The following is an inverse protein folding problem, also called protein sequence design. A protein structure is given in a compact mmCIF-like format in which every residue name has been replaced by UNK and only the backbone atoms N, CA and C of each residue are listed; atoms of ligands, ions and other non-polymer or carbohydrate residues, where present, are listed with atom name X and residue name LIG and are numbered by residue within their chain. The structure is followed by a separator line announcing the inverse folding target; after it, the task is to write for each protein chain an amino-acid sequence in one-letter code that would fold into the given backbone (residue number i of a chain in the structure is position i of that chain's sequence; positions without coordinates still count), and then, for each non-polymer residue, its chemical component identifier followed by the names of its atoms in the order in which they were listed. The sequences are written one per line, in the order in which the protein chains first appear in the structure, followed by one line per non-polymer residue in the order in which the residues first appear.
data_IF_126438430036
#
_entry.id   IF_126438430036
#
_cell.length_a   1.000
_cell.length_b   1.000
_cell.length_c   1.000
_cell.angle_alpha   90.00
_cell.angle_beta   90.00
_cell.angle_gamma   90.00
#
_symmetry.space_group_name_H-M   'P 1'
#
loop_
_entity.id
_entity.type
_entity.pdbx_description
1 polymer ?
2 non-polymer ?
3 water ?
#
# COMPACT_ATOMS: atom_id res chain seq x y z
N UNK A 5 -8.81 -3.85 24.62
CA UNK A 5 -7.91 -4.23 23.53
C UNK A 5 -7.07 -5.43 23.95
N UNK A 6 -6.56 -6.17 22.98
CA UNK A 6 -5.76 -7.34 23.28
C UNK A 6 -4.36 -6.91 23.68
N UNK A 7 -3.83 -7.39 24.82
CA UNK A 7 -2.55 -6.87 25.32
C UNK A 7 -1.33 -7.26 24.48
N UNK A 8 -1.49 -8.14 23.52
CA UNK A 8 -0.35 -8.55 22.71
C UNK A 8 0.23 -7.38 21.92
N UNK A 9 -0.59 -6.42 21.50
CA UNK A 9 -0.04 -5.37 20.64
C UNK A 9 0.91 -4.44 21.40
N UNK A 10 0.56 -4.08 22.63
CA UNK A 10 1.46 -3.24 23.43
C UNK A 10 2.78 -3.94 23.70
N UNK A 11 2.73 -5.24 23.99
CA UNK A 11 3.96 -5.99 24.21
C UNK A 11 4.79 -6.05 22.93
N UNK A 12 4.14 -6.31 21.80
CA UNK A 12 4.86 -6.36 20.52
C UNK A 12 5.60 -5.06 20.26
N UNK A 13 4.92 -3.93 20.36
CA UNK A 13 5.56 -2.68 19.97
C UNK A 13 6.64 -2.29 20.98
N UNK A 14 6.41 -2.55 22.27
CA UNK A 14 7.41 -2.19 23.27
C UNK A 14 8.69 -3.01 23.10
N UNK A 15 8.55 -4.33 22.92
CA UNK A 15 9.74 -5.16 22.75
C UNK A 15 10.47 -4.81 21.47
N UNK A 16 9.74 -4.49 20.40
CA UNK A 16 10.39 -4.17 19.13
C UNK A 16 10.93 -2.74 19.08
N UNK A 17 10.67 -1.91 20.08
CA UNK A 17 11.16 -0.55 20.01
C UNK A 17 10.56 0.24 18.87
N UNK A 18 9.28 0.07 18.63
CA UNK A 18 8.62 0.68 17.50
C UNK A 18 7.26 1.19 17.94
N UNK A 19 6.72 2.12 17.16
CA UNK A 19 5.31 2.49 17.22
C UNK A 19 4.58 1.65 16.19
N UNK A 20 3.57 0.91 16.63
CA UNK A 20 2.87 -0.07 15.81
C UNK A 20 1.42 0.35 15.63
N UNK A 21 0.99 0.40 14.37
CA UNK A 21 -0.37 0.73 14.03
C UNK A 21 -1.01 -0.42 13.28
N UNK A 22 -2.15 -0.91 13.76
CA UNK A 22 -2.82 -2.06 13.17
C UNK A 22 -4.29 -1.73 13.01
N UNK A 23 -4.84 -2.06 11.85
CA UNK A 23 -6.27 -2.13 11.68
C UNK A 23 -6.59 -3.31 10.79
N UNK A 24 -7.53 -4.14 11.21
CA UNK A 24 -8.00 -5.25 10.40
C UNK A 24 -9.49 -5.35 10.55
N UNK A 25 -10.15 -5.73 9.46
CA UNK A 25 -11.58 -5.92 9.44
C UNK A 25 -11.90 -7.22 8.71
N UNK A 26 -12.74 -8.04 9.32
CA UNK A 26 -13.31 -9.20 8.66
C UNK A 26 -14.52 -8.70 7.90
N UNK A 27 -14.46 -8.74 6.57
CA UNK A 27 -15.54 -8.13 5.79
C UNK A 27 -16.82 -8.96 5.82
N UNK A 28 -16.77 -10.18 6.31
CA UNK A 28 -17.97 -10.99 6.48
C UNK A 28 -18.74 -10.62 7.73
N UNK A 29 -18.05 -10.55 8.87
CA UNK A 29 -18.69 -10.30 10.15
C UNK A 29 -18.63 -8.85 10.57
N UNK A 30 -17.77 -8.06 9.95
CA UNK A 30 -17.49 -6.67 10.29
C UNK A 30 -16.75 -6.52 11.62
N UNK A 31 -16.26 -7.62 12.21
CA UNK A 31 -15.42 -7.50 13.38
C UNK A 31 -14.09 -6.85 12.99
N UNK A 32 -13.57 -6.05 13.91
CA UNK A 32 -12.33 -5.34 13.69
C UNK A 32 -11.37 -5.55 14.84
N UNK A 33 -10.10 -5.31 14.54
CA UNK A 33 -9.03 -5.24 15.52
C UNK A 33 -8.26 -3.96 15.21
N UNK A 34 -7.99 -3.17 16.25
CA UNK A 34 -7.36 -1.87 16.08
C UNK A 34 -6.36 -1.62 17.18
N UNK A 35 -5.20 -1.09 16.80
CA UNK A 35 -4.20 -0.61 17.74
C UNK A 35 -3.58 0.62 17.09
N UNK A 36 -3.73 1.79 17.73
CA UNK A 36 -3.25 3.05 17.16
C UNK A 36 -3.79 3.23 15.75
N UNK A 37 -5.02 2.77 15.51
CA UNK A 37 -5.54 2.70 14.14
C UNK A 37 -5.85 4.06 13.55
N UNK A 38 -5.95 5.11 14.37
CA UNK A 38 -6.19 6.44 13.85
C UNK A 38 -4.98 7.35 13.97
N UNK A 39 -3.82 6.81 14.34
CA UNK A 39 -2.61 7.59 14.38
C UNK A 39 -1.98 7.63 12.99
N UNK A 40 -1.27 8.71 12.70
CA UNK A 40 -0.61 8.85 11.42
C UNK A 40 0.72 8.11 11.36
N UNK A 41 0.97 7.52 10.21
CA UNK A 41 2.21 6.87 9.84
C UNK A 41 2.53 7.27 8.42
N UNK A 42 3.77 7.09 7.97
CA UNK A 42 4.06 7.28 6.56
C UNK A 42 3.23 6.35 5.70
N UNK A 43 2.77 6.87 4.56
CA UNK A 43 2.09 6.06 3.57
C UNK A 43 3.08 5.44 2.59
N UNK A 44 4.09 6.21 2.19
CA UNK A 44 5.17 5.71 1.35
C UNK A 44 4.64 4.84 0.22
N UNK A 45 5.29 3.71 -0.07
CA UNK A 45 4.95 2.98 -1.28
C UNK A 45 3.61 2.30 -1.20
N UNK A 46 2.92 2.30 -0.06
CA UNK A 46 1.56 1.80 -0.07
C UNK A 46 0.66 2.69 -0.94
N UNK A 47 1.08 3.90 -1.29
CA UNK A 47 0.29 4.71 -2.21
C UNK A 47 0.17 4.07 -3.57
N UNK A 48 1.12 3.22 -3.98
CA UNK A 48 1.18 2.78 -5.36
C UNK A 48 -0.03 1.96 -5.75
N UNK A 49 -0.54 1.11 -4.88
CA UNK A 49 -1.74 0.36 -5.19
C UNK A 49 -2.95 1.26 -5.34
N UNK A 50 -3.05 2.27 -4.48
CA UNK A 50 -4.14 3.24 -4.56
C UNK A 50 -4.04 4.08 -5.82
N UNK A 51 -2.82 4.42 -6.26
CA UNK A 51 -2.65 5.19 -7.49
C UNK A 51 -3.10 4.40 -8.70
N UNK A 52 -2.79 3.10 -8.73
CA UNK A 52 -3.30 2.25 -9.79
C UNK A 52 -4.82 2.21 -9.76
N UNK A 53 -5.40 2.09 -8.57
CA UNK A 53 -6.84 2.14 -8.45
C UNK A 53 -7.44 3.45 -8.94
N UNK A 54 -6.77 4.55 -8.65
CA UNK A 54 -7.27 5.85 -9.10
C UNK A 54 -7.30 5.90 -10.62
N UNK A 55 -6.22 5.45 -11.26
CA UNK A 55 -6.17 5.50 -12.71
C UNK A 55 -7.19 4.55 -13.32
N UNK A 56 -7.38 3.38 -12.71
CA UNK A 56 -8.39 2.44 -13.19
C UNK A 56 -9.80 3.01 -13.06
N UNK A 57 -10.02 3.88 -12.07
CA UNK A 57 -11.33 4.49 -11.92
C UNK A 57 -11.50 5.67 -12.88
N UNK A 58 -10.43 6.39 -13.18
CA UNK A 58 -10.51 7.52 -14.08
C UNK A 58 -10.47 7.12 -15.55
N UNK A 59 -10.01 5.92 -15.85
CA UNK A 59 -9.84 5.46 -17.23
C UNK A 59 -10.07 3.96 -17.30
N UNK A 60 -11.31 3.52 -17.43
CA UNK A 60 -11.58 2.09 -17.50
C UNK A 60 -10.83 1.40 -18.62
N UNK A 61 -10.55 0.12 -18.41
CA UNK A 61 -9.79 -0.67 -19.39
C UNK A 61 -10.44 -0.63 -20.77
N UNK A 62 -11.76 -0.59 -20.84
CA UNK A 62 -12.45 -0.62 -22.12
C UNK A 62 -12.21 0.63 -22.96
N UNK A 63 -11.69 1.71 -22.37
CA UNK A 63 -11.35 2.90 -23.15
C UNK A 63 -10.07 2.75 -23.96
N UNK A 64 -9.27 1.72 -23.69
CA UNK A 64 -7.97 1.54 -24.32
C UNK A 64 -6.85 2.32 -23.65
N UNK A 65 -7.19 3.13 -22.64
CA UNK A 65 -6.21 4.02 -22.01
C UNK A 65 -4.98 3.26 -21.52
N UNK A 66 -5.17 2.07 -20.96
CA UNK A 66 -4.07 1.31 -20.38
C UNK A 66 -3.17 0.69 -21.42
N UNK A 67 -3.56 0.75 -22.69
CA UNK A 67 -2.74 0.26 -23.77
C UNK A 67 -1.82 1.32 -24.35
N UNK A 68 -1.97 2.57 -23.96
CA UNK A 68 -1.12 3.60 -24.54
C UNK A 68 0.28 3.55 -23.92
N UNK A 69 1.26 3.94 -24.73
CA UNK A 69 2.65 3.90 -24.32
C UNK A 69 3.05 5.26 -23.77
N UNK A 70 3.62 5.25 -22.58
CA UNK A 70 4.18 6.43 -21.94
C UNK A 70 5.67 6.47 -22.25
N UNK A 71 6.11 7.54 -22.90
CA UNK A 71 7.50 7.72 -23.27
C UNK A 71 8.20 8.67 -22.29
N UNK A 72 8.42 8.16 -21.08
CA UNK A 72 9.14 8.91 -20.07
C UNK A 72 10.61 8.97 -20.44
N UNK A 73 11.30 9.99 -19.94
CA UNK A 73 12.69 10.22 -20.28
C UNK A 73 13.61 9.62 -19.22
N UNK A 74 14.88 9.43 -19.61
CA UNK A 74 15.86 8.95 -18.67
C UNK A 74 16.06 9.94 -17.54
N UNK A 75 15.85 11.22 -17.79
CA UNK A 75 16.00 12.25 -16.77
C UNK A 75 14.97 12.11 -15.65
N UNK A 76 13.86 11.41 -15.90
CA UNK A 76 12.82 11.21 -14.89
C UNK A 76 13.09 9.98 -14.03
N UNK A 77 14.12 9.21 -14.31
CA UNK A 77 14.41 8.04 -13.50
C UNK A 77 14.89 8.47 -12.12
N UNK A 78 14.25 7.93 -11.08
CA UNK A 78 14.67 8.18 -9.69
C UNK A 78 15.24 6.88 -9.12
N UNK A 79 15.68 6.93 -7.87
CA UNK A 79 16.28 5.76 -7.26
C UNK A 79 15.25 4.64 -7.17
N UNK A 80 15.73 3.41 -7.35
CA UNK A 80 14.93 2.19 -7.33
C UNK A 80 13.86 2.15 -8.42
N UNK A 81 14.30 1.87 -9.64
CA UNK A 81 13.46 1.87 -10.83
C UNK A 81 13.72 0.58 -11.59
N UNK A 82 13.41 -0.57 -10.96
CA UNK A 82 13.85 -1.85 -11.53
C UNK A 82 13.31 -2.16 -12.91
N UNK A 83 12.08 -1.79 -13.19
CA UNK A 83 11.50 -2.06 -14.50
C UNK A 83 11.68 -0.87 -15.44
N UNK A 84 11.36 0.32 -14.96
CA UNK A 84 11.38 1.48 -15.84
C UNK A 84 12.76 1.78 -16.39
N UNK A 85 13.82 1.50 -15.61
CA UNK A 85 15.15 1.76 -16.15
C UNK A 85 15.42 0.94 -17.39
N UNK A 86 14.85 -0.26 -17.49
CA UNK A 86 15.12 -1.15 -18.62
C UNK A 86 14.32 -0.81 -19.85
N UNK A 87 13.36 0.14 -19.77
CA UNK A 87 12.44 0.45 -20.86
C UNK A 87 12.47 1.91 -21.27
N UNK A 88 13.49 2.67 -20.87
CA UNK A 88 13.51 4.09 -21.22
C UNK A 88 13.42 4.26 -22.73
N UNK A 89 14.12 3.41 -23.49
CA UNK A 89 14.15 3.54 -24.94
C UNK A 89 12.76 3.42 -25.55
N UNK A 90 12.03 2.38 -25.18
CA UNK A 90 10.79 2.00 -25.82
C UNK A 90 9.57 2.63 -25.18
N UNK A 91 9.67 3.07 -23.93
CA UNK A 91 8.50 3.44 -23.17
C UNK A 91 7.81 2.21 -22.63
N UNK A 92 6.77 2.45 -21.83
CA UNK A 92 5.99 1.39 -21.22
C UNK A 92 4.51 1.75 -21.30
N UNK A 93 3.67 0.73 -21.48
CA UNK A 93 2.26 1.01 -21.44
C UNK A 93 1.85 1.35 -20.00
N UNK A 94 0.70 2.02 -19.88
CA UNK A 94 0.19 2.33 -18.55
C UNK A 94 0.01 1.06 -17.74
N UNK A 95 -0.50 0.00 -18.37
CA UNK A 95 -0.66 -1.25 -17.64
C UNK A 95 0.67 -1.77 -17.13
N UNK A 96 1.71 -1.69 -17.95
CA UNK A 96 3.03 -2.13 -17.51
C UNK A 96 3.56 -1.27 -16.38
N UNK A 97 3.30 0.03 -16.41
CA UNK A 97 3.73 0.90 -15.32
C UNK A 97 3.02 0.52 -14.02
N UNK A 98 1.74 0.19 -14.10
CA UNK A 98 1.03 -0.25 -12.91
C UNK A 98 1.60 -1.56 -12.37
N UNK A 99 1.83 -2.53 -13.26
CA UNK A 99 2.45 -3.77 -12.82
C UNK A 99 3.76 -3.50 -12.09
N UNK A 100 4.60 -2.65 -12.68
CA UNK A 100 5.88 -2.35 -12.07
C UNK A 100 5.72 -1.64 -10.73
N UNK A 101 4.80 -0.65 -10.66
CA UNK A 101 4.61 0.09 -9.42
C UNK A 101 4.13 -0.80 -8.29
N UNK A 102 3.23 -1.73 -8.58
CA UNK A 102 2.70 -2.60 -7.52
C UNK A 102 3.63 -3.75 -7.21
N UNK A 103 4.02 -4.53 -8.22
CA UNK A 103 4.65 -5.81 -7.91
C UNK A 103 6.14 -5.68 -7.62
N UNK A 104 6.79 -4.63 -8.16
CA UNK A 104 8.19 -4.35 -7.93
C UNK A 104 8.41 -3.11 -7.10
N UNK A 105 7.36 -2.35 -6.82
CA UNK A 105 7.46 -1.07 -6.11
C UNK A 105 8.32 -0.05 -6.85
N UNK A 106 8.32 -0.09 -8.18
CA UNK A 106 9.18 0.78 -8.99
C UNK A 106 8.86 2.25 -8.77
N UNK A 107 9.86 3.04 -8.39
CA UNK A 107 9.60 4.41 -7.97
C UNK A 107 9.31 5.32 -9.16
N UNK A 108 10.03 5.17 -10.25
CA UNK A 108 9.73 5.98 -11.43
C UNK A 108 8.35 5.63 -11.96
N UNK A 109 7.98 4.35 -11.92
CA UNK A 109 6.64 3.96 -12.32
C UNK A 109 5.61 4.68 -11.46
N UNK A 110 5.83 4.69 -10.15
CA UNK A 110 4.93 5.43 -9.26
C UNK A 110 4.79 6.89 -9.63
N UNK A 111 5.92 7.55 -9.94
CA UNK A 111 5.85 8.95 -10.35
C UNK A 111 5.09 9.09 -11.66
N UNK A 112 5.28 8.17 -12.60
CA UNK A 112 4.57 8.27 -13.86
C UNK A 112 3.07 8.14 -13.65
N UNK A 113 2.64 7.26 -12.74
CA UNK A 113 1.22 7.18 -12.44
C UNK A 113 0.73 8.48 -11.81
N UNK A 114 1.52 9.03 -10.90
CA UNK A 114 1.16 10.30 -10.30
C UNK A 114 1.00 11.38 -11.36
N UNK A 115 1.92 11.44 -12.35
CA UNK A 115 1.80 12.45 -13.40
C UNK A 115 0.47 12.32 -14.12
N UNK A 116 0.07 11.11 -14.45
CA UNK A 116 -1.19 10.89 -15.14
C UNK A 116 -2.39 11.27 -14.29
N UNK A 117 -2.25 11.28 -12.95
CA UNK A 117 -3.30 11.60 -12.02
C UNK A 117 -3.36 13.08 -11.65
N UNK A 118 -2.43 13.89 -12.12
CA UNK A 118 -2.37 15.27 -11.70
C UNK A 118 -1.52 15.48 -10.48
N UNK A 119 -0.49 14.67 -10.30
CA UNK A 119 0.45 14.81 -9.22
C UNK A 119 -0.08 14.36 -7.90
N UNK A 120 0.71 14.53 -6.85
CA UNK A 120 0.22 14.24 -5.50
C UNK A 120 -1.12 14.88 -5.17
N UNK A 121 -1.39 16.09 -5.69
CA UNK A 121 -2.66 16.74 -5.37
C UNK A 121 -3.81 16.00 -6.03
N UNK A 122 -3.64 15.58 -7.27
CA UNK A 122 -4.70 14.84 -7.93
C UNK A 122 -4.92 13.49 -7.28
N UNK A 123 -3.84 12.83 -6.87
CA UNK A 123 -3.98 11.58 -6.15
C UNK A 123 -4.74 11.77 -4.85
N UNK A 124 -4.39 12.80 -4.09
CA UNK A 124 -5.10 13.06 -2.84
C UNK A 124 -6.58 13.34 -3.09
N UNK A 125 -6.90 14.05 -4.18
CA UNK A 125 -8.30 14.27 -4.51
C UNK A 125 -9.02 12.95 -4.74
N UNK A 126 -8.33 11.98 -5.33
CA UNK A 126 -8.96 10.68 -5.49
C UNK A 126 -9.23 10.03 -4.14
N UNK A 127 -8.29 10.13 -3.20
CA UNK A 127 -8.55 9.57 -1.87
C UNK A 127 -9.78 10.20 -1.24
N UNK A 128 -9.93 11.53 -1.36
CA UNK A 128 -11.12 12.18 -0.85
C UNK A 128 -12.37 11.62 -1.49
N UNK A 129 -12.26 11.22 -2.76
CA UNK A 129 -13.41 10.68 -3.48
C UNK A 129 -13.81 9.31 -2.98
N UNK A 130 -12.96 8.66 -2.19
CA UNK A 130 -13.27 7.41 -1.50
C UNK A 130 -13.82 7.65 -0.11
N UNK A 131 -13.96 8.92 0.31
CA UNK A 131 -14.33 9.22 1.67
C UNK A 131 -13.17 9.24 2.62
N UNK A 132 -11.95 9.20 2.13
CA UNK A 132 -10.76 9.29 2.98
C UNK A 132 -10.39 10.75 3.07
N UNK A 133 -10.71 11.38 4.21
CA UNK A 133 -10.37 12.77 4.47
C UNK A 133 -9.12 12.91 5.32
N UNK A 134 -8.39 11.82 5.52
CA UNK A 134 -7.23 11.77 6.41
C UNK A 134 -5.92 11.61 5.66
N UNK A 135 -5.84 10.63 4.79
CA UNK A 135 -4.59 10.36 4.10
C UNK A 135 -4.26 11.49 3.13
N UNK A 136 -2.98 11.65 2.85
CA UNK A 136 -2.57 12.71 1.94
C UNK A 136 -1.24 12.35 1.34
N UNK A 137 -1.08 12.68 0.06
CA UNK A 137 0.19 12.60 -0.63
C UNK A 137 0.55 14.01 -1.07
N UNK A 138 1.80 14.38 -0.87
CA UNK A 138 2.24 15.76 -1.03
C UNK A 138 3.46 15.87 -1.92
N UNK A 139 4.28 14.82 -1.94
CA UNK A 139 5.55 14.83 -2.65
C UNK A 139 5.62 13.66 -3.61
N UNK A 140 6.66 13.68 -4.43
CA UNK A 140 6.94 12.64 -5.41
C UNK A 140 7.97 11.67 -4.83
N UNK A 141 8.16 10.55 -5.53
CA UNK A 141 9.29 9.67 -5.21
C UNK A 141 10.57 10.39 -5.60
N UNK A 142 11.60 10.32 -4.76
CA UNK A 142 11.67 9.55 -3.52
C UNK A 142 11.61 10.39 -2.24
N UNK A 143 11.39 11.69 -2.39
CA UNK A 143 11.28 12.58 -1.23
C UNK A 143 10.14 12.18 -0.30
N UNK A 144 9.11 11.53 -0.83
CA UNK A 144 7.98 11.21 0.02
C UNK A 144 8.31 10.16 1.07
N UNK A 145 9.52 9.58 1.07
CA UNK A 145 9.92 8.56 2.03
C UNK A 145 10.64 9.08 3.27
N UNK A 146 10.68 10.39 3.49
CA UNK A 146 11.48 10.91 4.60
C UNK A 146 10.93 10.50 5.96
N UNK A 147 9.61 10.36 6.09
CA UNK A 147 8.97 9.77 7.26
C UNK A 147 9.33 10.47 8.58
N UNK A 148 9.49 11.79 8.54
CA UNK A 148 9.89 12.52 9.75
C UNK A 148 8.75 12.47 10.77
N UNK A 149 9.02 12.13 12.02
CA UNK A 149 7.95 12.09 13.03
C UNK A 149 7.23 13.43 13.16
N UNK A 150 5.90 13.36 13.19
CA UNK A 150 5.06 14.53 13.32
C UNK A 150 4.65 15.15 12.00
N UNK A 151 5.47 14.99 10.97
CA UNK A 151 5.21 15.57 9.65
C UNK A 151 4.04 14.84 9.00
N UNK A 152 2.95 15.55 8.73
CA UNK A 152 1.76 14.93 8.15
C UNK A 152 1.86 14.75 6.64
N UNK A 153 2.87 15.32 5.99
CA UNK A 153 2.99 15.10 4.55
C UNK A 153 3.12 13.60 4.27
N UNK A 154 2.39 13.13 3.25
CA UNK A 154 2.56 11.76 2.76
C UNK A 154 2.28 10.74 3.86
N UNK A 155 1.18 10.95 4.57
CA UNK A 155 0.80 10.08 5.67
C UNK A 155 -0.58 9.47 5.47
N UNK A 156 -0.81 8.40 6.21
CA UNK A 156 -2.11 7.74 6.29
C UNK A 156 -2.27 7.26 7.73
N UNK A 157 -3.34 6.53 7.97
CA UNK A 157 -3.54 5.85 9.24
C UNK A 157 -3.86 4.40 8.91
N UNK A 158 -3.67 3.47 9.86
CA UNK A 158 -4.02 2.07 9.55
C UNK A 158 -5.46 1.93 9.12
N UNK A 159 -6.36 2.63 9.80
CA UNK A 159 -7.78 2.50 9.47
C UNK A 159 -8.10 3.09 8.12
N UNK A 160 -7.52 4.25 7.79
CA UNK A 160 -7.86 4.88 6.52
C UNK A 160 -7.28 4.09 5.35
N UNK A 161 -6.05 3.61 5.52
CA UNK A 161 -5.40 2.82 4.47
C UNK A 161 -6.17 1.54 4.22
N UNK A 162 -6.57 0.86 5.30
CA UNK A 162 -7.36 -0.35 5.14
C UNK A 162 -8.67 -0.06 4.46
N UNK A 163 -9.34 1.03 4.84
CA UNK A 163 -10.62 1.36 4.24
C UNK A 163 -10.47 1.59 2.74
N UNK A 164 -9.40 2.24 2.34
CA UNK A 164 -9.21 2.55 0.92
C UNK A 164 -8.95 1.28 0.12
N UNK A 165 -8.06 0.41 0.61
CA UNK A 165 -7.83 -0.86 -0.09
C UNK A 165 -9.08 -1.73 -0.06
N UNK A 166 -9.85 -1.70 1.01
CA UNK A 166 -11.10 -2.45 1.04
C UNK A 166 -12.04 -1.98 -0.05
N UNK A 167 -12.21 -0.66 -0.17
CA UNK A 167 -13.16 -0.13 -1.13
C UNK A 167 -12.78 -0.47 -2.56
N UNK A 168 -11.49 -0.49 -2.87
CA UNK A 168 -11.04 -0.73 -4.24
C UNK A 168 -10.97 -2.23 -4.57
N UNK A 169 -10.59 -3.07 -3.61
CA UNK A 169 -10.37 -4.50 -3.88
C UNK A 169 -11.59 -5.33 -3.56
N UNK A 170 -12.22 -5.08 -2.41
CA UNK A 170 -13.37 -5.86 -1.99
C UNK A 170 -14.67 -5.21 -2.42
N UNK A 171 -14.77 -3.90 -2.27
CA UNK A 171 -15.95 -3.14 -2.59
C UNK A 171 -16.06 -2.84 -4.07
N UNK A 172 -16.95 -1.91 -4.40
CA UNK A 172 -17.40 -1.71 -5.76
C UNK A 172 -17.06 -0.33 -6.32
N UNK A 173 -15.99 0.28 -5.82
CA UNK A 173 -15.54 1.55 -6.39
C UNK A 173 -15.21 1.38 -7.86
N UNK A 174 -14.47 0.34 -8.19
CA UNK A 174 -14.01 0.09 -9.55
C UNK A 174 -15.00 -0.78 -10.28
N UNK A 175 -14.96 -0.69 -11.60
CA UNK A 175 -15.66 -1.66 -12.41
C UNK A 175 -15.03 -3.02 -12.29
N UNK A 176 -15.73 -4.03 -12.78
CA UNK A 176 -15.31 -5.39 -12.52
C UNK A 176 -13.96 -5.74 -13.16
N UNK A 177 -13.70 -5.36 -14.41
CA UNK A 177 -12.36 -5.65 -14.96
C UNK A 177 -11.27 -4.97 -14.19
N UNK A 178 -11.52 -3.73 -13.76
CA UNK A 178 -10.51 -2.97 -13.04
C UNK A 178 -10.26 -3.56 -11.65
N UNK A 179 -11.32 -3.90 -10.94
CA UNK A 179 -11.17 -4.56 -9.64
C UNK A 179 -10.40 -5.87 -9.77
N UNK A 180 -10.68 -6.64 -10.81
CA UNK A 180 -9.99 -7.91 -10.99
C UNK A 180 -8.51 -7.71 -11.27
N UNK A 181 -8.17 -6.72 -12.11
CA UNK A 181 -6.77 -6.49 -12.43
C UNK A 181 -6.00 -5.92 -11.26
N UNK A 182 -6.59 -4.98 -10.51
CA UNK A 182 -5.94 -4.47 -9.31
C UNK A 182 -5.68 -5.62 -8.34
N UNK A 183 -6.68 -6.47 -8.14
CA UNK A 183 -6.52 -7.64 -7.29
C UNK A 183 -5.37 -8.52 -7.78
N UNK A 184 -5.31 -8.78 -9.08
CA UNK A 184 -4.28 -9.66 -9.60
C UNK A 184 -2.90 -9.08 -9.34
N UNK A 185 -2.72 -7.78 -9.58
CA UNK A 185 -1.41 -7.17 -9.33
C UNK A 185 -1.00 -7.30 -7.87
N UNK A 186 -1.93 -7.07 -6.95
CA UNK A 186 -1.61 -7.18 -5.54
C UNK A 186 -1.28 -8.61 -5.14
N UNK A 187 -2.00 -9.59 -5.69
CA UNK A 187 -1.73 -10.98 -5.38
C UNK A 187 -0.37 -11.40 -5.93
N UNK A 188 0.09 -10.80 -7.05
CA UNK A 188 1.39 -11.05 -7.63
C UNK A 188 2.51 -10.21 -7.06
N UNK A 189 2.28 -9.50 -5.97
CA UNK A 189 3.36 -8.71 -5.39
C UNK A 189 4.55 -9.59 -5.02
N UNK A 190 5.75 -9.08 -5.27
CA UNK A 190 6.97 -9.80 -4.98
C UNK A 190 7.72 -9.28 -3.76
N UNK A 191 7.26 -8.22 -3.11
CA UNK A 191 8.05 -7.56 -2.09
C UNK A 191 7.63 -7.87 -0.67
N UNK A 192 6.60 -8.70 -0.47
CA UNK A 192 5.94 -8.82 0.80
C UNK A 192 6.10 -10.14 1.51
N UNK A 193 7.02 -10.99 1.08
CA UNK A 193 7.03 -12.36 1.61
C UNK A 193 7.39 -12.44 3.08
N UNK A 194 8.02 -11.43 3.67
CA UNK A 194 8.38 -11.50 5.08
C UNK A 194 7.48 -10.64 5.98
N UNK A 195 6.41 -10.08 5.45
CA UNK A 195 5.55 -9.17 6.21
C UNK A 195 4.21 -9.84 6.46
N UNK A 196 3.10 -9.25 6.02
CA UNK A 196 1.80 -9.84 6.32
C UNK A 196 1.72 -11.29 5.85
N UNK A 197 2.23 -11.58 4.66
CA UNK A 197 2.18 -12.94 4.14
C UNK A 197 2.81 -13.95 5.09
N UNK A 198 3.86 -13.56 5.81
CA UNK A 198 4.55 -14.48 6.70
C UNK A 198 3.78 -14.73 8.00
N UNK A 199 2.75 -13.94 8.29
CA UNK A 199 1.94 -14.13 9.46
C UNK A 199 0.62 -14.82 9.21
N UNK A 200 0.32 -15.17 7.97
CA UNK A 200 -0.99 -15.78 7.67
C UNK A 200 -0.86 -17.28 7.43
N UNK A 201 -1.95 -18.02 7.69
CA UNK A 201 -1.97 -19.45 7.32
C UNK A 201 -1.62 -19.62 5.85
N UNK A 202 -0.84 -20.66 5.56
CA UNK A 202 -0.29 -20.87 4.23
C UNK A 202 -1.37 -20.95 3.15
N UNK A 203 -2.59 -21.35 3.51
CA UNK A 203 -3.62 -21.62 2.51
C UNK A 203 -4.38 -20.37 2.07
N UNK A 204 -4.28 -19.28 2.80
CA UNK A 204 -5.03 -18.09 2.45
C UNK A 204 -4.43 -17.41 1.23
N UNK A 205 -5.31 -16.91 0.35
CA UNK A 205 -4.88 -16.07 -0.75
C UNK A 205 -4.61 -14.68 -0.22
N UNK A 206 -3.53 -14.05 -0.69
CA UNK A 206 -3.11 -12.74 -0.20
C UNK A 206 -2.69 -11.84 -1.35
N UNK A 207 -3.19 -10.61 -1.34
CA UNK A 207 -2.63 -9.52 -2.14
C UNK A 207 -2.21 -8.41 -1.21
N UNK A 208 -1.06 -7.80 -1.49
CA UNK A 208 -0.55 -6.77 -0.58
C UNK A 208 0.33 -5.77 -1.29
N UNK A 209 0.59 -4.65 -0.60
CA UNK A 209 1.55 -3.64 -1.01
C UNK A 209 2.34 -3.17 0.20
N UNK A 210 3.66 -3.18 0.08
CA UNK A 210 4.57 -2.80 1.15
C UNK A 210 5.11 -1.40 0.96
N UNK A 211 5.74 -0.90 2.01
CA UNK A 211 6.64 0.23 1.89
C UNK A 211 7.66 0.20 3.02
N UNK A 212 8.83 0.78 2.76
CA UNK A 212 9.93 0.79 3.71
C UNK A 212 10.64 2.14 3.70
N UNK A 213 9.96 3.22 4.13
CA UNK A 213 10.60 4.54 4.19
C UNK A 213 11.53 4.66 5.39
N UNK A 214 12.06 5.86 5.60
CA UNK A 214 13.06 6.10 6.63
C UNK A 214 12.44 5.98 8.03
N UNK A 215 13.27 6.19 9.05
CA UNK A 215 12.85 5.99 10.45
C UNK A 215 12.45 4.55 10.72
N UNK A 216 13.16 3.63 10.08
CA UNK A 216 12.98 2.21 10.38
C UNK A 216 11.56 1.75 10.16
N UNK A 217 10.93 2.22 9.10
CA UNK A 217 9.52 1.99 8.89
C UNK A 217 9.32 0.70 8.13
N UNK A 218 8.40 -0.14 8.59
CA UNK A 218 7.98 -1.34 7.88
C UNK A 218 6.47 -1.28 7.76
N UNK A 219 5.98 -1.15 6.52
CA UNK A 219 4.56 -0.97 6.24
C UNK A 219 4.08 -2.10 5.33
N UNK A 220 2.83 -2.50 5.54
CA UNK A 220 2.20 -3.45 4.63
C UNK A 220 0.70 -3.31 4.77
N UNK A 221 -0.01 -3.45 3.65
CA UNK A 221 -1.48 -3.50 3.65
C UNK A 221 -1.89 -4.62 2.72
N UNK A 222 -2.85 -5.42 3.14
CA UNK A 222 -3.21 -6.63 2.42
C UNK A 222 -4.70 -6.86 2.47
N UNK A 223 -5.17 -7.58 1.46
CA UNK A 223 -6.47 -8.25 1.45
C UNK A 223 -6.17 -9.74 1.37
N UNK A 224 -6.80 -10.51 2.25
CA UNK A 224 -6.55 -11.95 2.29
C UNK A 224 -7.87 -12.70 2.38
N UNK A 225 -7.94 -13.81 1.65
CA UNK A 225 -9.13 -14.65 1.59
C UNK A 225 -8.84 -15.98 2.25
N UNK A 226 -9.35 -16.23 3.46
CA UNK A 226 -9.26 -17.60 3.99
C UNK A 226 -10.07 -18.51 3.10
N UNK A 227 -9.69 -19.78 3.08
CA UNK A 227 -10.35 -20.75 2.21
C UNK A 227 -11.87 -20.67 2.34
N UNK A 228 -12.54 -20.25 1.28
CA UNK A 228 -14.00 -20.24 1.26
C UNK A 228 -14.66 -19.31 2.25
N UNK A 229 -13.94 -18.33 2.79
CA UNK A 229 -14.50 -17.35 3.71
C UNK A 229 -14.33 -15.93 3.15
N UNK A 230 -15.08 -15.00 3.72
CA UNK A 230 -15.01 -13.62 3.25
C UNK A 230 -13.62 -13.03 3.52
N UNK A 231 -13.20 -12.06 2.71
CA UNK A 231 -11.85 -11.51 2.89
C UNK A 231 -11.71 -10.67 4.16
N UNK A 232 -10.47 -10.64 4.64
CA UNK A 232 -10.03 -9.80 5.75
C UNK A 232 -9.08 -8.77 5.16
N UNK A 233 -9.29 -7.49 5.50
CA UNK A 233 -8.36 -6.42 5.11
C UNK A 233 -7.52 -6.06 6.32
N UNK A 234 -6.21 -5.98 6.12
CA UNK A 234 -5.25 -5.79 7.21
C UNK A 234 -4.24 -4.71 6.82
N UNK A 235 -4.12 -3.68 7.66
CA UNK A 235 -3.04 -2.71 7.53
C UNK A 235 -2.16 -2.76 8.76
N UNK A 236 -0.86 -2.92 8.57
CA UNK A 236 0.12 -2.93 9.64
C UNK A 236 1.21 -1.92 9.30
N UNK A 237 1.30 -0.86 10.09
CA UNK A 237 2.24 0.22 9.85
C UNK A 237 3.12 0.34 11.08
N UNK A 238 4.43 0.42 10.89
CA UNK A 238 5.33 0.55 12.02
C UNK A 238 6.40 1.57 11.68
N UNK A 239 6.90 2.25 12.69
CA UNK A 239 7.98 3.22 12.52
C UNK A 239 8.72 3.35 13.84
N UNK A 240 9.90 3.96 13.77
CA UNK A 240 10.83 4.04 14.89
C UNK A 240 11.28 5.48 15.08
N UNK A 241 12.02 5.71 16.17
CA UNK A 241 12.34 7.07 16.57
C UNK A 241 13.59 7.62 15.91
N UNK A 242 14.45 6.76 15.35
CA UNK A 242 15.71 7.18 14.79
C UNK A 242 15.66 7.08 13.27
N UNK A 243 16.20 8.11 12.60
CA UNK A 243 16.10 8.19 11.15
C UNK A 243 16.70 6.96 10.48
N UNK A 244 17.82 6.48 10.99
CA UNK A 244 18.57 5.40 10.38
C UNK A 244 18.28 4.04 11.01
N UNK A 245 17.15 3.92 11.71
CA UNK A 245 16.77 2.65 12.32
C UNK A 245 16.49 1.59 11.26
N UNK A 246 16.51 0.36 11.69
CA UNK A 246 16.27 -0.78 10.82
C UNK A 246 14.78 -1.13 10.84
N UNK A 247 14.13 -1.25 9.68
CA UNK A 247 12.75 -1.74 9.69
C UNK A 247 12.70 -3.15 10.26
N UNK A 248 11.55 -3.48 10.85
CA UNK A 248 11.35 -4.78 11.49
C UNK A 248 10.27 -5.54 10.72
N UNK A 249 10.70 -6.37 9.76
CA UNK A 249 9.74 -7.18 9.02
C UNK A 249 9.00 -8.15 9.92
N UNK A 250 9.72 -8.78 10.84
CA UNK A 250 9.10 -9.78 11.69
C UNK A 250 8.04 -9.16 12.60
N UNK A 251 8.20 -7.87 12.95
CA UNK A 251 7.16 -7.19 13.71
C UNK A 251 5.86 -7.19 12.93
N UNK A 252 5.92 -6.94 11.62
CA UNK A 252 4.72 -6.92 10.81
C UNK A 252 4.11 -8.31 10.74
N UNK A 253 4.95 -9.33 10.57
CA UNK A 253 4.45 -10.70 10.52
C UNK A 253 3.84 -11.13 11.86
N UNK A 254 4.47 -10.71 12.97
CA UNK A 254 3.96 -11.08 14.29
C UNK A 254 2.66 -10.37 14.61
N UNK A 255 2.55 -9.08 14.25
CA UNK A 255 1.30 -8.38 14.44
C UNK A 255 0.20 -9.01 13.60
N UNK A 256 0.54 -9.48 12.41
CA UNK A 256 -0.45 -10.13 11.55
C UNK A 256 -0.97 -11.41 12.18
N UNK A 257 -0.07 -12.25 12.70
CA UNK A 257 -0.53 -13.47 13.34
C UNK A 257 -1.41 -13.15 14.54
N UNK A 258 -1.08 -12.10 15.28
CA UNK A 258 -1.93 -11.68 16.39
C UNK A 258 -3.33 -11.32 15.90
N UNK A 259 -3.43 -10.58 14.78
CA UNK A 259 -4.72 -10.30 14.16
C UNK A 259 -5.48 -11.59 13.85
N UNK A 260 -4.81 -12.56 13.23
CA UNK A 260 -5.46 -13.82 12.89
C UNK A 260 -6.05 -14.47 14.12
N UNK A 261 -5.31 -14.45 15.23
CA UNK A 261 -5.78 -15.08 16.45
C UNK A 261 -6.97 -14.35 17.05
N UNK A 262 -7.00 -13.03 16.94
CA UNK A 262 -8.09 -12.26 17.53
C UNK A 262 -9.35 -12.38 16.68
N UNK A 263 -9.23 -12.28 15.36
CA UNK A 263 -10.37 -12.48 14.48
C UNK A 263 -10.69 -13.97 14.35
#
# INVERSE_FOLDING_TARGET
GSAVADPRFAALETTAGARLGVFAVNTGSERTVAHRADERFPMASTFKGLACGALLREHPLSTGYFDQVIHYSAEELVDYSPVTETRVESGMTVAELCHAAITASDNTAGNQLLKLLGGPQGFTAFLRSLGDDTSRLDRWETELNTAIPGDERDTTTPAALAADYRALVVGDVLGEPERAQLTAWLVANTTGDTRIRAGLPEDWTVGDKTGSPAYGSALDVAVTWPSGRAPIVIAVLSTKSEQDAEPDNRLVADATRTVVDVLG
#
